data_IF_949055210906
#
_entry.id   IF_949055210906
#
_cell.length_a   1.000
_cell.length_b   1.000
_cell.length_c   1.000
_cell.angle_alpha   90.00
_cell.angle_beta   90.00
_cell.angle_gamma   90.00
#
_symmetry.space_group_name_H-M   'P 1'
#
loop_
_entity.id
_entity.type
_entity.pdbx_description
1 polymer ?
#
# COMPACT_ATOMS: atom_id res chain seq x y z
N UNK A 1 -11.30 -13.83 17.89
CA UNK A 1 -10.52 -14.95 17.11
C UNK A 1 -8.88 -13.55 16.97
N UNK A 2 -8.03 -14.53 16.81
CA UNK A 2 -6.61 -14.28 17.21
C UNK A 2 -6.45 -14.00 15.73
N UNK A 3 -5.72 -12.52 15.48
CA UNK A 3 -4.94 -12.47 14.85
C UNK A 3 -3.53 -12.54 13.85
N UNK A 4 -3.09 -12.89 13.42
CA UNK A 4 -1.63 -13.45 12.71
C UNK A 4 -1.31 -12.61 11.89
N UNK A 5 -0.08 -11.98 11.94
CA UNK A 5 0.81 -10.88 11.03
C UNK A 5 1.75 -11.40 10.68
N UNK A 6 1.95 -11.71 9.19
CA UNK A 6 3.44 -12.42 8.16
C UNK A 6 4.03 -11.88 7.38
N UNK A 7 4.42 -11.39 6.77
CA UNK A 7 5.41 -11.02 5.99
C UNK A 7 5.97 -11.99 4.80
N UNK A 8 5.31 -11.24 3.40
CA UNK A 8 5.32 -12.76 2.48
C UNK A 8 6.69 -11.99 1.38
N UNK A 9 7.01 -11.01 1.60
CA UNK A 9 7.94 -10.31 1.23
C UNK A 9 8.20 -9.01 1.50
N UNK A 10 9.62 -8.44 1.86
CA UNK A 10 10.23 -7.22 2.17
C UNK A 10 10.58 -6.43 0.53
N UNK A 11 10.00 -4.82 1.22
CA UNK A 11 10.02 -3.85 0.66
C UNK A 11 11.39 -3.46 0.17
N UNK A 12 11.39 -2.74 -0.50
CA UNK A 12 13.08 -1.55 -1.10
C UNK A 12 12.75 -0.57 -2.07
N UNK A 13 13.29 0.27 -1.68
CA UNK A 13 13.27 1.78 -2.53
C UNK A 13 13.65 1.60 -4.07
N UNK A 14 12.99 2.32 -5.30
CA UNK A 14 13.77 1.96 -6.08
C UNK A 14 15.38 3.23 -6.37
N UNK A 15 15.80 4.23 -5.38
CA UNK A 15 16.24 4.91 -5.07
C UNK A 15 16.67 5.14 -3.29
N UNK A 16 17.08 5.21 -2.57
CA UNK A 16 17.18 4.93 -1.31
C UNK A 16 18.08 6.67 -0.91
N UNK A 17 17.04 7.78 -0.54
CA UNK A 17 17.36 9.07 -0.32
C UNK A 17 18.47 8.84 0.81
N UNK A 18 18.29 8.13 1.58
CA UNK A 18 19.50 8.12 3.08
C UNK A 18 20.15 7.07 3.02
N UNK A 19 20.87 6.73 1.64
CA UNK A 19 21.67 6.08 1.65
C UNK A 19 22.62 6.39 0.39
N UNK A 20 24.06 6.40 0.28
CA UNK A 20 25.08 6.80 -0.41
C UNK A 20 24.95 5.79 -1.84
N UNK A 21 23.99 5.79 -2.40
CA UNK A 21 23.47 4.70 -3.41
C UNK A 21 23.94 5.06 -4.54
N UNK A 22 25.20 4.70 -4.81
CA UNK A 22 25.97 5.25 -6.31
C UNK A 22 25.50 4.41 -7.35
N UNK A 23 24.33 3.73 -7.80
CA UNK A 23 24.01 2.51 -8.37
C UNK A 23 23.36 2.35 -9.22
N UNK A 24 22.56 1.39 -10.32
CA UNK A 24 21.54 1.15 -10.99
C UNK A 24 20.13 1.25 -10.60
N UNK A 25 19.18 2.06 -10.44
CA UNK A 25 17.95 2.05 -9.85
C UNK A 25 17.01 0.49 -10.25
N UNK A 26 17.25 0.07 -9.05
CA UNK A 26 16.21 -0.76 -9.00
C UNK A 26 14.55 -0.49 -9.14
N UNK A 27 14.04 -1.58 -9.73
CA UNK A 27 12.10 -1.66 -9.43
C UNK A 27 11.98 -1.58 -7.88
N UNK A 28 11.35 -0.32 -7.87
CA UNK A 28 11.13 -0.15 -6.28
C UNK A 28 9.60 -1.12 -5.81
N UNK A 29 9.66 -1.64 -4.81
CA UNK A 29 8.29 -2.29 -4.09
C UNK A 29 7.87 -2.53 -2.52
N UNK A 30 6.42 -2.22 -2.08
CA UNK A 30 6.41 -2.25 -0.98
C UNK A 30 6.94 -3.76 -0.12
N UNK A 31 6.75 -3.98 1.16
CA UNK A 31 6.77 -5.24 2.21
C UNK A 31 4.92 -5.25 1.52
N UNK A 32 5.04 -6.74 1.56
CA UNK A 32 3.64 -7.31 1.13
C UNK A 32 3.74 -7.95 2.70
N UNK A 33 2.35 -8.16 3.06
CA UNK A 33 1.74 -8.57 4.56
C UNK A 33 1.12 -9.02 4.03
N UNK A 34 0.42 -10.67 4.81
CA UNK A 34 -0.73 -11.03 5.36
C UNK A 34 -1.58 -11.09 6.67
N UNK A 35 -2.71 -10.70 6.53
CA UNK A 35 -3.63 -11.25 7.84
C UNK A 35 -4.41 -11.97 8.03
N UNK A 36 -4.09 -13.39 8.92
CA UNK A 36 -4.41 -14.26 9.00
C UNK A 36 -5.45 -14.49 9.80
N UNK A 37 -7.12 -14.10 10.22
CA UNK A 37 -8.28 -14.54 10.74
C UNK A 37 -9.20 -15.38 10.76
N UNK A 38 -9.05 -16.77 11.02
CA UNK A 38 -10.02 -17.24 11.07
C UNK A 38 -10.00 -17.88 9.57
N UNK A 39 -11.23 -17.80 8.98
CA UNK A 39 -11.00 -18.33 7.31
C UNK A 39 -10.41 -16.78 6.46
N UNK A 40 -10.12 -15.50 7.04
CA UNK A 40 -9.99 -14.73 6.15
C UNK A 40 -8.47 -14.68 6.03
N UNK A 41 -7.93 -14.53 4.76
CA UNK A 41 -6.48 -14.07 4.32
C UNK A 41 -6.55 -12.67 3.69
N UNK A 42 -6.60 -11.87 4.54
CA UNK A 42 -5.93 -10.38 3.74
C UNK A 42 -4.65 -9.75 3.20
N UNK A 43 -4.69 -10.05 1.99
CA UNK A 43 -3.00 -9.54 1.72
C UNK A 43 -3.04 -7.78 1.61
N UNK A 44 -1.91 -7.40 2.43
CA UNK A 44 -1.58 -6.12 2.15
C UNK A 44 -0.26 -5.82 0.88
N UNK A 45 -0.41 -4.79 0.47
CA UNK A 45 0.42 -4.07 -1.06
C UNK A 45 0.65 -5.65 -1.43
N UNK A 46 0.11 -5.90 -2.40
CA UNK A 46 0.67 -6.68 -3.58
C UNK A 46 1.54 -6.76 -4.64
N UNK A 47 2.78 -6.15 -4.26
CA UNK A 47 3.81 -4.85 -4.89
C UNK A 47 4.58 -5.66 -5.37
N UNK A 48 5.00 -7.17 -5.59
CA UNK A 48 5.91 -7.88 -6.65
C UNK A 48 4.85 -8.38 -7.49
N UNK A 49 5.87 -8.25 -8.95
CA UNK A 49 5.41 -9.20 -9.96
C UNK A 49 4.50 -10.28 -9.83
N UNK A 50 3.27 -10.49 -10.54
CA UNK A 50 2.59 -11.79 -10.49
C UNK A 50 3.40 -12.74 -10.20
N UNK A 51 4.06 -13.63 -11.13
CA UNK A 51 4.61 -14.44 -10.74
C UNK A 51 5.45 -14.86 -9.35
N UNK A 52 6.39 -13.79 -9.11
CA UNK A 52 7.09 -13.67 -8.01
C UNK A 52 5.96 -14.04 -6.58
N UNK A 53 5.08 -12.99 -6.84
CA UNK A 53 4.02 -12.94 -5.50
C UNK A 53 3.46 -14.29 -5.57
N UNK A 54 2.97 -15.21 -6.48
CA UNK A 54 2.57 -16.46 -6.46
C UNK A 54 3.26 -17.52 -5.83
N UNK A 55 4.78 -17.45 -6.26
CA UNK A 55 5.66 -18.33 -5.60
C UNK A 55 5.84 -18.00 -4.50
N UNK A 56 6.08 -16.43 -3.91
CA UNK A 56 6.05 -16.03 -2.35
C UNK A 56 4.85 -16.84 -1.51
N UNK A 57 4.02 -16.53 -2.28
CA UNK A 57 2.75 -17.00 -1.37
C UNK A 57 3.27 -18.58 -0.86
N UNK A 58 3.02 -19.46 -2.02
CA UNK A 58 3.07 -20.79 -2.50
C UNK A 58 4.83 -21.20 -1.36
N UNK A 59 5.56 -20.32 -1.02
CA UNK A 59 7.00 -21.05 -0.12
C UNK A 59 6.81 -20.33 1.13
N UNK A 60 5.40 -19.46 1.12
CA UNK A 60 5.70 -18.92 3.01
C UNK A 60 4.77 -19.39 3.40
N UNK A 61 3.91 -19.58 2.79
CA UNK A 61 2.77 -19.56 3.56
C UNK A 61 1.60 -21.06 3.07
N UNK A 62 2.50 -21.48 1.91
CA UNK A 62 1.91 -22.71 1.60
C UNK A 62 0.56 -22.78 0.85
N UNK A 63 0.22 -21.21 0.09
CA UNK A 63 -1.51 -20.31 -0.49
C UNK A 63 -1.41 -20.31 -1.75
N UNK A 64 -2.51 -20.50 -2.65
CA UNK A 64 -2.79 -19.93 -3.58
C UNK A 64 -3.20 -18.68 -3.30
N UNK A 65 -3.41 -17.72 -4.74
CA UNK A 65 -3.95 -16.72 -5.16
C UNK A 65 -5.56 -16.93 -4.71
N UNK A 66 -6.29 -17.58 -5.21
CA UNK A 66 -7.53 -18.30 -4.71
C UNK A 66 -7.92 -18.40 -3.25
N UNK A 67 -7.09 -18.23 -2.66
CA UNK A 67 -7.05 -18.52 -1.41
C UNK A 67 -7.24 -16.94 -0.36
N UNK A 68 -6.70 -16.03 -0.89
CA UNK A 68 -6.62 -14.69 -0.38
C UNK A 68 -8.22 -13.92 -0.72
N UNK A 69 -8.61 -13.97 0.19
CA UNK A 69 -10.55 -13.18 0.71
C UNK A 69 -10.65 -11.80 -0.14
N UNK A 70 -9.72 -11.04 0.74
CA UNK A 70 -9.31 -9.57 0.24
C UNK A 70 -7.98 -9.08 0.07
N UNK A 71 -7.67 -7.78 -0.81
CA UNK A 71 -6.24 -7.31 -0.77
C UNK A 71 -6.76 -5.88 0.10
N UNK A 72 -5.68 -5.34 0.57
CA UNK A 72 -6.03 -4.24 1.03
C UNK A 72 -5.15 -3.51 0.58
N UNK A 73 -4.93 -2.02 -0.12
CA UNK A 73 -3.73 -1.30 -0.21
C UNK A 73 -3.32 -0.13 0.61
N UNK A 74 -2.64 0.01 1.06
CA UNK A 74 -2.12 1.19 1.91
C UNK A 74 -2.55 2.54 1.00
N UNK A 75 -2.38 2.49 -0.13
CA UNK A 75 -1.98 3.95 -1.10
C UNK A 75 -2.51 2.84 -2.70
N UNK A 76 -3.07 4.07 -3.62
CA UNK A 76 -3.45 3.28 -4.92
C UNK A 76 -1.76 3.15 -5.98
N UNK A 77 -0.89 3.92 -5.28
CA UNK A 77 0.97 3.67 -6.58
C UNK A 77 0.71 2.89 -7.01
N UNK A 78 0.97 2.57 -8.24
CA UNK A 78 1.72 1.29 -8.88
C UNK A 78 2.33 0.09 -8.05
N UNK A 79 3.61 0.76 -7.74
CA UNK A 79 4.59 0.13 -7.45
C UNK A 79 3.33 -1.02 -5.69
N UNK A 80 2.69 -0.33 -5.11
CA UNK A 80 2.14 -0.89 -3.99
C UNK A 80 1.56 -2.69 -4.47
N UNK A 81 0.69 -2.45 -5.96
CA UNK A 81 -0.16 -3.40 -6.69
C UNK A 81 0.15 -4.13 -7.44
N UNK A 82 1.50 -4.15 -7.98
CA UNK A 82 1.60 -4.76 -9.27
C UNK A 82 0.99 -6.36 -9.31
N UNK A 83 0.93 -6.79 -8.33
CA UNK A 83 0.43 -7.99 -8.47
C UNK A 83 -1.17 -8.37 -8.38
N UNK A 84 -1.66 -7.40 -8.09
CA UNK A 84 -2.91 -7.40 -7.68
C UNK A 84 -4.34 -8.02 -8.46
N UNK A 85 -3.77 -8.37 -9.84
CA UNK A 85 -4.17 -8.98 -10.84
C UNK A 85 -4.30 -10.28 -10.81
N UNK A 86 -3.56 -10.65 -9.92
CA UNK A 86 -3.58 -12.20 -9.68
C UNK A 86 -5.04 -12.14 -8.20
N UNK A 87 -6.09 -11.52 -7.71
CA UNK A 87 -6.34 -11.72 -7.10
C UNK A 87 -7.91 -11.37 -7.24
N UNK A 88 -8.52 -11.37 -8.39
CA UNK A 88 -9.33 -11.37 -8.87
C UNK A 88 -10.84 -11.42 -8.19
N UNK A 89 -10.61 -12.55 -7.44
CA UNK A 89 -12.10 -13.22 -6.84
C UNK A 89 -11.92 -12.58 -5.44
N UNK A 90 -10.93 -11.69 -4.91
CA UNK A 90 -10.41 -11.12 -3.69
C UNK A 90 -11.26 -9.69 -3.56
N UNK A 91 -11.90 -9.37 -2.69
CA UNK A 91 -12.12 -7.91 -2.65
C UNK A 91 -10.95 -6.84 -2.30
N UNK A 92 -11.18 -5.75 -2.96
CA UNK A 92 -10.37 -5.34 -3.14
C UNK A 92 -10.64 -3.92 -2.21
N UNK A 93 -9.90 -2.82 -1.24
CA UNK A 93 -10.08 -2.24 -0.53
C UNK A 93 -9.16 -1.28 -0.31
N UNK A 94 -9.12 -0.25 -0.28
CA UNK A 94 -8.18 1.14 0.05
C UNK A 94 -8.78 1.78 1.21
N UNK A 95 -8.40 3.08 1.58
CA UNK A 95 -9.32 3.92 2.19
C UNK A 95 -10.10 4.84 0.98
N UNK A 96 -11.13 5.63 1.91
CA UNK A 96 -11.62 6.38 1.01
C UNK A 96 -10.94 7.66 1.06
N UNK A 97 -10.40 8.14 1.35
CA UNK A 97 -9.81 9.47 1.09
C UNK A 97 -8.71 9.19 0.28
N UNK A 98 -8.39 7.80 0.29
CA UNK A 98 -7.27 7.87 -1.10
C UNK A 98 -8.19 7.39 -2.16
N UNK A 99 -8.44 6.59 -2.13
CA UNK A 99 -9.77 6.33 -3.56
C UNK A 99 -9.96 7.81 -3.59
N UNK A 100 -10.64 8.43 -3.33
CA UNK A 100 -11.44 9.60 -3.69
C UNK A 100 -10.69 10.72 -4.07
N UNK A 101 -9.44 10.39 -3.80
CA UNK A 101 -8.14 11.79 -4.22
C UNK A 101 -7.39 11.25 -5.04
N UNK A 102 -7.48 9.73 -5.47
CA UNK A 102 -6.53 9.25 -6.74
C UNK A 102 -7.61 9.74 -7.72
N UNK A 103 -8.92 8.96 -7.51
CA UNK A 103 -9.85 9.49 -9.12
C UNK A 103 -9.80 11.14 -9.09
N UNK A 104 -9.56 11.89 -7.89
CA UNK A 104 -9.63 13.21 -9.03
C UNK A 104 -8.44 13.86 -9.71
N UNK A 105 -7.39 13.13 -9.41
CA UNK A 105 -5.89 12.87 -10.26
C UNK A 105 -6.23 12.51 -11.42
N UNK A 106 -6.90 11.49 -11.30
CA UNK A 106 -7.33 10.78 -12.82
C UNK A 106 -7.69 11.65 -13.24
N UNK A 107 -8.97 12.21 -12.71
CA UNK A 107 -10.03 12.79 -13.58
C UNK A 107 -9.30 14.18 -14.27
N UNK A 108 -8.54 14.81 -13.47
CA UNK A 108 -8.01 16.27 -13.66
C UNK A 108 -6.72 15.98 -15.02
N UNK A 109 -6.17 14.78 -14.61
CA UNK A 109 -4.87 13.91 -15.45
C UNK A 109 -5.94 14.43 -17.36
N UNK A 110 -6.73 13.04 -16.90
CA UNK A 110 -7.41 13.15 -18.30
C UNK A 110 -7.94 14.70 -18.85
N UNK A 111 -8.59 15.52 -18.47
CA UNK A 111 -9.23 16.90 -18.66
C UNK A 111 -7.72 17.33 -18.95
N UNK A 112 -6.91 17.81 -18.63
CA UNK A 112 -5.50 18.10 -18.95
C UNK A 112 -4.94 17.64 -20.49
N UNK A 113 -5.37 15.79 -20.50
CA UNK A 113 -5.03 15.45 -21.86
C UNK A 113 -5.75 15.62 -22.94
N UNK A 114 -7.14 16.31 -22.97
CA UNK A 114 -8.02 16.16 -23.35
C UNK A 114 -8.06 17.67 -24.44
N UNK A 115 -6.79 18.81 -23.52
CA UNK A 115 -6.60 20.19 -24.41
C UNK A 115 -5.86 19.77 -24.91
N UNK A 116 -4.43 18.86 -25.27
CA UNK A 116 -3.62 18.37 -26.09
C UNK A 116 -4.32 17.82 -27.12
N UNK A 117 -3.80 18.22 -28.44
CA UNK A 117 -4.29 17.90 -29.90
C UNK A 117 -3.91 16.81 -30.45
N UNK A 118 -2.61 15.98 -29.63
CA UNK A 118 -2.42 14.57 -29.66
C UNK A 118 -2.00 13.75 -28.26
N UNK A 119 -2.91 13.06 -28.28
CA UNK A 119 -2.89 12.16 -27.39
C UNK A 119 -2.69 11.23 -27.36
N UNK A 120 -1.17 10.75 -26.80
CA UNK A 120 -0.41 9.55 -27.20
C UNK A 120 -1.48 8.66 -26.61
N UNK A 121 -1.39 7.29 -27.40
CA UNK A 121 -2.21 5.70 -26.89
C UNK A 121 -2.05 4.87 -25.87
N UNK A 122 -0.94 5.50 -25.66
CA UNK A 122 -0.22 4.78 -24.03
C UNK A 122 -0.94 5.39 -23.08
N UNK A 123 -0.45 6.54 -22.49
CA UNK A 123 -1.23 7.52 -22.10
C UNK A 123 -2.95 7.03 -21.89
N UNK A 124 -3.56 6.92 -23.09
CA UNK A 124 -5.00 7.11 -23.10
C UNK A 124 -5.46 5.63 -22.08
N UNK A 125 -4.53 4.40 -22.82
CA UNK A 125 -4.51 3.09 -22.24
C UNK A 125 -3.92 3.29 -20.55
N UNK A 126 -2.77 3.96 -20.21
CA UNK A 126 -2.64 3.95 -18.66
C UNK A 126 -4.25 4.27 -17.40
N UNK A 127 -4.11 5.51 -18.87
CA UNK A 127 -5.52 6.56 -17.86
C UNK A 127 -6.90 5.54 -17.79
N UNK A 128 -7.06 4.70 -18.88
CA UNK A 128 -8.02 3.64 -18.63
C UNK A 128 -7.90 2.37 -17.80
N UNK A 129 -6.50 1.79 -17.94
CA UNK A 129 -6.25 0.84 -16.60
C UNK A 129 -6.71 1.41 -15.13
N UNK A 130 -5.91 2.53 -14.77
CA UNK A 130 -6.11 3.49 -13.66
C UNK A 130 -7.58 3.59 -13.59
N UNK A 131 -8.30 4.10 -14.05
CA UNK A 131 -9.88 4.11 -13.80
C UNK A 131 -10.79 2.65 -13.52
N UNK A 132 -9.95 2.07 -14.01
CA UNK A 132 -10.54 0.23 -13.72
C UNK A 132 -9.92 -0.13 -12.46
N UNK A 133 -8.79 0.13 -11.75
CA UNK A 133 -8.23 -0.24 -10.38
C UNK A 133 -9.17 0.52 -9.80
N UNK A 134 -9.74 1.81 -9.67
CA UNK A 134 -10.57 2.63 -9.09
C UNK A 134 -11.63 2.21 -8.74
N UNK A 135 -12.27 1.92 -9.98
CA UNK A 135 -13.56 1.12 -9.52
C UNK A 135 -13.70 0.19 -9.13
N UNK A 136 -13.07 -0.97 -9.07
CA UNK A 136 -12.55 -2.41 -8.13
C UNK A 136 -12.41 -2.30 -7.16
N UNK A 137 -12.12 -0.99 -6.52
CA UNK A 137 -11.57 -0.80 -5.12
C UNK A 137 -12.53 -0.08 -4.44
N UNK A 138 -13.24 -1.01 -3.04
CA UNK A 138 -14.33 -0.71 -2.25
C UNK A 138 -13.46 0.21 -1.05
N UNK A 139 -14.30 0.98 -0.52
CA UNK A 139 -13.93 1.81 0.66
C UNK A 139 -13.62 1.10 1.52
N UNK A 140 -12.47 0.89 2.47
CA UNK A 140 -12.03 -0.08 3.75
C UNK A 140 -12.73 0.89 4.89
N UNK A 141 -13.68 -0.22 5.38
CA UNK A 141 -14.42 0.09 6.78
C UNK A 141 -13.82 0.67 7.99
N UNK A 142 -13.53 1.69 8.85
CA UNK A 142 -12.92 1.81 10.13
C UNK A 142 -12.26 0.69 10.66
N UNK A 143 -13.16 -0.28 10.72
CA UNK A 143 -13.00 -1.39 11.63
C UNK A 143 -12.98 -2.35 9.79
N UNK A 144 -11.97 -3.03 9.60
CA UNK A 144 -11.84 -3.85 8.59
C UNK A 144 -12.43 -5.45 8.91
N UNK A 145 -11.62 -5.72 10.63
CA UNK A 145 -12.01 -6.97 11.66
C UNK A 145 -12.27 -6.73 12.80
N UNK A 146 -12.38 -7.56 13.69
CA UNK A 146 -12.33 -7.56 15.38
C UNK A 146 -10.87 -7.74 15.58
N UNK A 147 -10.76 -6.50 15.47
CA UNK A 147 -8.95 -6.02 16.53
C UNK A 147 -8.00 -5.90 15.04
N UNK A 148 -8.84 -5.60 13.84
CA UNK A 148 -8.13 -4.53 13.34
C UNK A 148 -8.61 -3.57 12.35
N UNK A 149 -7.81 -2.41 13.11
CA UNK A 149 -8.83 -1.02 12.39
C UNK A 149 -8.18 -0.28 11.64
N UNK A 150 -8.98 0.45 10.67
CA UNK A 150 -8.03 1.25 9.60
C UNK A 150 -7.33 3.21 10.14
N UNK A 151 -6.35 3.22 10.07
CA UNK A 151 -5.16 4.35 10.66
C UNK A 151 -5.01 4.74 9.94
N UNK A 152 -5.57 6.20 9.54
CA UNK A 152 -5.33 7.14 9.01
C UNK A 152 -3.65 7.49 8.49
N UNK A 153 -2.81 7.68 7.57
CA UNK A 153 -1.71 8.33 7.74
C UNK A 153 -1.45 9.42 6.32
N UNK A 154 -2.15 10.16 6.16
CA UNK A 154 -2.12 10.98 4.95
C UNK A 154 -0.55 11.85 5.31
N UNK A 155 -0.24 12.48 3.97
CA UNK A 155 0.66 12.99 3.56
C UNK A 155 1.85 12.90 2.46
N UNK A 156 1.94 11.76 2.63
CA UNK A 156 2.62 10.98 1.32
C UNK A 156 2.08 10.83 -0.10
N UNK A 157 0.94 9.88 0.48
CA UNK A 157 -0.43 10.55 -0.39
C UNK A 157 -1.44 11.72 0.08
N UNK A 158 -2.45 11.80 -0.57
CA UNK A 158 -3.59 12.52 0.21
C UNK A 158 -4.43 11.53 1.20
N UNK A 159 -4.39 10.47 1.31
CA UNK A 159 -4.91 9.45 1.68
C UNK A 159 -4.54 8.10 2.40
N UNK A 160 -3.23 7.97 2.21
CA UNK A 160 -2.25 6.56 3.18
C UNK A 160 -3.15 6.54 4.35
N UNK A 161 -3.26 5.19 4.11
CA UNK A 161 -3.74 4.40 5.49
C UNK A 161 -3.28 3.16 5.69
N UNK A 162 -2.92 2.75 6.99
CA UNK A 162 -2.47 1.77 7.33
C UNK A 162 -3.46 0.78 8.07
N UNK A 163 -3.27 0.06 8.82
CA UNK A 163 -3.88 -1.05 9.55
C UNK A 163 -3.46 -1.25 10.80
N UNK A 164 -3.97 -0.82 11.99
CA UNK A 164 -3.40 -0.96 13.64
C UNK A 164 -3.89 -2.21 13.85
N UNK A 165 -3.12 -2.95 14.21
CA UNK A 165 -3.42 -4.71 14.64
C UNK A 165 -3.12 -4.66 16.59
N UNK A 166 -3.94 -4.47 17.52
CA UNK A 166 -4.21 -4.94 18.88
C UNK A 166 -3.44 -6.22 19.07
N UNK A 167 -2.54 -6.79 19.32
CA UNK A 167 -2.10 -7.97 19.04
C UNK A 167 -1.78 -8.44 21.36
N UNK A 168 -2.03 -9.18 21.89
CA UNK A 168 -2.06 -9.70 23.21
C UNK A 168 -0.96 -9.08 24.00
N UNK A 169 0.21 -8.46 23.10
CA UNK A 169 1.46 -8.42 23.99
C UNK A 169 2.21 -7.32 23.12
N UNK A 170 1.67 -6.66 22.20
CA UNK A 170 2.01 -5.27 21.23
C UNK A 170 0.80 -5.07 20.33
N UNK A 171 0.81 -3.61 19.87
CA UNK A 171 0.26 -3.15 19.34
C UNK A 171 0.77 -3.09 17.77
N UNK A 172 0.35 -3.97 16.69
CA UNK A 172 1.41 -3.41 15.50
C UNK A 172 0.58 -2.69 14.16
N UNK A 173 1.55 -1.84 13.34
CA UNK A 173 0.71 -0.84 12.56
C UNK A 173 1.39 -1.42 11.02
N UNK A 174 0.71 -1.27 10.57
CA UNK A 174 1.03 -1.75 9.28
C UNK A 174 0.84 -0.06 8.47
N UNK A 175 2.20 0.61 8.38
CA UNK A 175 2.28 1.88 8.12
C UNK A 175 2.50 2.58 6.58
N UNK A 176 2.60 1.20 5.53
CA UNK A 176 3.03 1.90 4.27
C UNK A 176 4.14 2.73 4.40
N UNK A 177 4.33 3.62 3.48
CA UNK A 177 5.20 4.78 3.15
C UNK A 177 5.24 5.60 4.10
N UNK A 178 4.09 5.88 5.34
CA UNK A 178 4.56 6.74 6.42
C UNK A 178 5.74 6.95 6.89
N UNK A 179 5.23 4.90 7.53
CA UNK A 179 7.32 5.03 7.97
C UNK A 179 7.86 4.19 6.56
N UNK A 180 8.83 4.57 5.40
CA UNK A 180 9.20 3.84 4.16
C UNK A 180 10.18 2.43 4.92
N UNK A 181 11.05 3.51 5.52
CA UNK A 181 12.33 2.32 6.01
C UNK A 181 12.56 2.44 7.25
N UNK A 182 13.35 1.64 7.87
CA UNK A 182 14.26 1.89 9.42
C UNK A 182 15.21 2.75 9.35
N UNK A 183 15.94 3.36 8.19
CA UNK A 183 16.91 4.40 8.48
C UNK A 183 16.09 5.67 8.09
N UNK A 184 14.64 5.89 7.42
CA UNK A 184 14.00 7.32 7.98
C UNK A 184 13.45 6.99 9.28
N UNK A 185 13.23 5.36 9.62
CA UNK A 185 12.76 5.47 11.89
C UNK A 185 14.06 5.98 12.50
N UNK A 186 15.09 5.76 12.18
CA UNK A 186 16.33 6.22 12.87
C UNK A 186 16.27 7.73 12.78
N UNK A 187 16.41 8.36 11.38
CA UNK A 187 16.99 9.69 11.32
C UNK A 187 15.83 10.53 11.78
N UNK A 188 14.34 9.85 11.81
CA UNK A 188 12.87 10.86 11.84
C UNK A 188 12.97 11.49 10.64
N UNK A 189 12.83 11.02 9.56
CA UNK A 189 12.42 11.59 8.16
C UNK A 189 11.92 10.98 7.28
N UNK A 190 11.03 11.78 6.61
CA UNK A 190 9.72 11.47 5.99
C UNK A 190 10.86 11.25 4.20
N UNK A 191 9.84 11.17 3.25
CA UNK A 191 10.61 10.52 2.14
C UNK A 191 10.09 11.85 1.20
N UNK A 192 11.19 12.46 0.41
CA UNK A 192 11.37 13.72 -0.25
C UNK A 192 10.68 14.29 -1.15
N UNK A 193 9.71 13.08 -1.70
CA UNK A 193 8.88 13.59 -2.32
C UNK A 193 6.75 12.95 -1.91
N UNK A 194 6.15 13.88 -1.48
CA UNK A 194 5.26 13.83 -0.64
C UNK A 194 4.11 14.50 -0.79
N UNK A 195 2.87 14.48 -1.09
CA UNK A 195 1.66 15.27 -1.44
C UNK A 195 1.60 16.29 -0.27
N UNK A 196 1.75 16.18 0.90
CA UNK A 196 1.87 17.45 1.92
C UNK A 196 3.28 16.67 3.19
N UNK A 197 4.10 17.78 3.24
CA UNK A 197 5.05 17.28 4.21
C UNK A 197 4.94 17.27 5.94
N UNK A 198 4.22 18.63 5.62
CA UNK A 198 3.60 18.25 7.16
C UNK A 198 2.53 17.43 7.98
N UNK A 199 1.65 16.89 7.45
CA UNK A 199 0.83 16.13 7.03
C UNK A 199 1.48 14.80 7.34
N UNK A 200 2.65 14.41 6.42
CA UNK A 200 3.81 13.54 6.38
C UNK A 200 4.87 13.04 7.51
N UNK A 201 4.84 14.10 7.92
CA UNK A 201 5.57 14.18 9.71
C UNK A 201 4.55 14.22 10.50
N UNK A 202 3.53 14.55 10.77
CA UNK A 202 2.93 14.16 11.79
C UNK A 202 2.19 12.56 11.62
N UNK A 203 2.03 12.13 10.25
CA UNK A 203 1.41 10.69 10.55
C UNK A 203 2.68 10.07 10.71
N UNK A 204 4.18 9.87 10.75
CA UNK A 204 5.33 9.34 10.88
C UNK A 204 5.43 9.68 12.90
N UNK A 205 5.24 10.24 12.97
CA UNK A 205 4.95 10.68 14.40
C UNK A 205 3.76 9.76 14.97
N UNK A 206 2.74 9.99 14.87
CA UNK A 206 2.01 9.18 15.27
C UNK A 206 1.30 7.91 14.88
N UNK A 207 2.57 7.61 14.07
CA UNK A 207 2.87 6.24 13.48
C UNK A 207 3.78 5.68 14.71
N UNK A 208 4.95 6.57 15.26
CA UNK A 208 5.52 5.82 16.30
C UNK A 208 5.10 5.60 17.79
N UNK A 209 3.85 6.70 18.08
CA UNK A 209 3.43 7.07 19.39
C UNK A 209 2.45 6.08 19.20
N UNK A 210 2.00 5.40 18.09
CA UNK A 210 0.43 4.80 18.53
C UNK A 210 1.06 2.95 18.86
N UNK A 211 2.08 2.72 18.13
CA UNK A 211 1.75 1.24 18.11
C UNK A 211 3.67 0.69 18.79
N UNK A 212 3.44 -0.54 19.18
CA UNK A 212 4.91 -0.99 19.70
C UNK A 212 5.72 -1.52 18.79
N UNK A 213 5.20 -1.89 17.51
CA UNK A 213 5.73 -2.63 16.73
C UNK A 213 5.12 -1.85 15.05
N UNK A 214 6.10 -1.34 13.95
CA UNK A 214 5.85 -1.01 12.64
C UNK A 214 6.12 -2.23 11.76
N UNK A 215 5.32 -2.57 10.79
CA UNK A 215 5.61 -2.96 9.72
C UNK A 215 5.81 -1.68 8.58
N UNK A 216 6.83 -1.80 8.17
CA UNK A 216 7.69 -0.93 6.85
C UNK A 216 7.67 -1.31 5.63
#
# INVERSE_FOLDING_TARGET
MSVEIRIVSLGALASHPLRDEAGERRPGHATTSILLCGDRRILIDPSLPPDHLRQRLDERLGIGPDEISDVFLTDLRPERRRGIGLFSEANWLVGEAERDAYRAAIDQRRYELDDEDDLDPDSERLLESESQVIARCGACPDRLLDGVDLFPLPGVTPGLCGLLVPLSRATVLICGDAVPTIEHLEQGQVLPHVANLEQAQESFREAIEIADQLVL
#
